data_IF_905511451201
#
_entry.id   IF_905511451201
#
_cell.length_a   1.000
_cell.length_b   1.000
_cell.length_c   1.000
_cell.angle_alpha   90.00
_cell.angle_beta   90.00
_cell.angle_gamma   90.00
#
_symmetry.space_group_name_H-M   'P 1'
#
loop_
_entity.id
_entity.type
_entity.pdbx_description
1 polymer ?
#
# COMPACT_ATOMS: atom_id res chain seq x y z
N UNK A 1 12.03 1.48 -42.76
CA UNK A 1 11.72 0.33 -42.22
C UNK A 1 12.25 0.56 -40.69
N UNK A 2 11.41 0.50 -39.75
CA UNK A 2 12.13 0.55 -38.26
C UNK A 2 12.70 1.60 -37.71
N UNK A 3 11.32 3.01 -37.38
CA UNK A 3 11.86 3.77 -36.48
C UNK A 3 10.39 3.31 -35.40
N UNK A 4 10.48 3.42 -34.27
CA UNK A 4 9.92 3.73 -33.10
C UNK A 4 9.90 2.52 -32.06
N UNK A 5 10.95 2.89 -31.12
CA UNK A 5 11.75 2.48 -29.89
C UNK A 5 9.74 2.70 -28.86
N UNK A 6 9.54 1.22 -28.55
CA UNK A 6 8.98 1.17 -27.34
C UNK A 6 9.77 0.66 -26.03
N UNK A 7 11.24 1.13 -25.75
CA UNK A 7 11.82 1.00 -24.56
C UNK A 7 10.96 1.75 -23.41
N UNK A 8 9.63 1.53 -23.13
CA UNK A 8 8.63 2.29 -22.08
C UNK A 8 9.35 0.60 -20.75
N UNK A 9 10.34 0.61 -20.23
CA UNK A 9 10.74 0.01 -19.49
C UNK A 9 9.92 0.77 -18.22
N UNK A 10 8.64 0.35 -17.33
CA UNK A 10 8.50 1.00 -16.08
C UNK A 10 9.85 1.28 -15.09
N UNK A 11 9.98 2.78 -15.41
CA UNK A 11 11.03 3.11 -14.15
C UNK A 11 10.81 2.97 -12.91
N UNK A 12 10.63 1.68 -12.17
CA UNK A 12 10.02 1.63 -11.12
C UNK A 12 11.09 2.02 -10.34
N UNK A 13 12.01 2.96 -10.08
CA UNK A 13 12.57 3.81 -9.07
C UNK A 13 12.02 5.19 -8.31
N UNK A 14 11.02 4.95 -7.38
CA UNK A 14 11.20 5.76 -6.26
C UNK A 14 9.96 5.49 -5.20
N UNK A 15 8.43 5.20 -5.86
CA UNK A 15 7.14 5.07 -5.71
C UNK A 15 6.81 3.86 -6.38
N UNK A 16 5.60 3.07 -5.27
CA UNK A 16 4.77 1.97 -5.62
C UNK A 16 3.92 2.65 -6.93
N UNK A 17 3.65 1.86 -7.79
CA UNK A 17 2.31 2.67 -8.67
C UNK A 17 1.39 2.77 -8.12
N UNK A 18 0.85 4.16 -8.67
CA UNK A 18 -0.10 4.72 -8.27
C UNK A 18 -1.56 3.15 -7.82
N UNK A 19 -1.93 2.55 -8.78
CA UNK A 19 -2.62 1.70 -8.81
C UNK A 19 -2.50 0.86 -7.64
N UNK A 20 -1.04 0.43 -7.26
CA UNK A 20 -0.79 -0.79 -6.06
C UNK A 20 -0.70 0.01 -4.74
N UNK A 21 -0.49 1.71 -4.86
CA UNK A 21 -0.43 1.60 -3.66
C UNK A 21 -2.18 2.11 -3.18
N UNK A 22 -3.28 2.45 -4.16
CA UNK A 22 -4.34 2.43 -3.85
C UNK A 22 -4.83 0.73 -3.69
N UNK A 23 -4.29 -0.32 -3.99
CA UNK A 23 -4.39 -1.20 -3.79
C UNK A 23 -4.32 -1.49 -2.30
N UNK A 24 -3.69 -1.21 -1.62
CA UNK A 24 -2.62 -1.51 -0.19
C UNK A 24 -3.72 -0.77 0.69
N UNK A 25 -4.08 0.45 0.26
CA UNK A 25 -4.97 1.14 1.13
C UNK A 25 -6.41 0.50 1.28
N UNK A 26 -6.95 -0.01 0.26
CA UNK A 26 -7.80 -0.96 -0.11
C UNK A 26 -7.93 -1.81 0.75
N UNK A 27 -6.95 -2.88 0.85
CA UNK A 27 -6.67 -3.90 1.97
C UNK A 27 -6.79 -3.34 3.05
N UNK A 28 -6.18 -2.18 3.27
CA UNK A 28 -5.99 -1.63 5.36
C UNK A 28 -7.29 -1.17 5.53
N UNK A 29 -8.12 -0.62 4.29
CA UNK A 29 -9.48 -0.09 5.07
C UNK A 29 -10.41 -1.31 5.09
N UNK A 30 -9.95 -2.26 3.90
CA UNK A 30 -10.97 -3.91 4.39
C UNK A 30 -10.97 -4.23 6.45
N UNK A 31 -9.57 -4.40 6.38
CA UNK A 31 -8.73 -5.20 7.20
C UNK A 31 -9.29 -3.79 8.63
N UNK A 32 -9.52 -2.55 8.44
CA UNK A 32 -10.05 -1.64 9.75
C UNK A 32 -11.93 -1.88 10.11
N UNK A 33 -12.14 -2.07 8.89
CA UNK A 33 -14.03 -2.77 8.49
C UNK A 33 -13.61 -3.56 9.20
N UNK A 34 -13.23 -4.84 9.13
CA UNK A 34 -13.52 -6.12 9.56
C UNK A 34 -13.34 -6.33 11.29
N UNK A 35 -12.11 -5.45 11.40
CA UNK A 35 -11.84 -5.13 12.81
C UNK A 35 -13.01 -4.67 13.81
N UNK A 36 -13.74 -3.86 12.92
CA UNK A 36 -15.25 -3.05 14.34
C UNK A 36 -16.19 -3.80 13.89
N UNK A 37 -16.48 -5.03 12.73
CA UNK A 37 -17.37 -6.02 12.57
C UNK A 37 -18.38 -5.30 11.24
N UNK A 38 -17.65 -4.85 10.11
CA UNK A 38 -18.05 -3.90 9.30
C UNK A 38 -19.05 -3.17 9.81
N UNK A 39 -18.87 -1.80 10.49
CA UNK A 39 -20.09 -0.93 11.25
C UNK A 39 -19.98 -0.03 10.11
N UNK A 40 -21.27 0.47 9.68
CA UNK A 40 -21.95 1.46 8.64
C UNK A 40 -21.46 2.76 8.52
N UNK A 41 -21.22 3.64 8.16
CA UNK A 41 -21.18 4.99 8.12
C UNK A 41 -19.86 5.58 8.36
N UNK A 42 -18.80 4.84 7.87
CA UNK A 42 -16.79 4.77 9.03
C UNK A 42 -16.12 4.46 7.80
N UNK A 43 -16.41 4.25 6.50
CA UNK A 43 -16.03 3.62 5.57
C UNK A 43 -14.92 4.78 5.32
N UNK A 44 -15.33 6.21 5.08
CA UNK A 44 -14.49 7.43 4.34
C UNK A 44 -13.31 7.23 5.82
N UNK A 45 -13.51 6.75 7.12
CA UNK A 45 -12.07 7.24 8.32
C UNK A 45 -11.29 5.72 7.93
N UNK A 46 -12.01 4.74 7.91
CA UNK A 46 -11.17 3.53 7.61
C UNK A 46 -10.05 3.49 6.21
N UNK A 47 -10.52 4.54 4.96
CA UNK A 47 -10.17 4.73 4.26
C UNK A 47 -8.65 5.92 4.56
N UNK A 48 -9.70 6.78 5.03
CA UNK A 48 -8.34 7.90 5.25
C UNK A 48 -7.24 7.27 6.09
N UNK A 49 -7.89 6.12 7.60
CA UNK A 49 -6.75 5.80 8.31
C UNK A 49 -5.78 4.65 7.54
N UNK A 50 -6.52 4.29 6.49
CA UNK A 50 -5.37 3.44 5.93
C UNK A 50 -4.57 4.10 4.99
N UNK A 51 -4.77 4.98 4.60
CA UNK A 51 -4.20 6.00 3.59
C UNK A 51 -2.90 6.63 4.40
N UNK A 52 -3.00 7.07 5.68
CA UNK A 52 -2.11 7.42 6.40
C UNK A 52 -1.27 6.29 6.89
N UNK A 53 -1.27 5.38 7.05
CA UNK A 53 -0.70 3.96 7.87
C UNK A 53 0.00 3.52 6.34
N UNK A 54 -0.50 3.89 5.57
CA UNK A 54 0.35 2.74 4.23
C UNK A 54 1.44 3.72 3.43
N UNK A 55 0.98 5.04 3.93
CA UNK A 55 2.16 5.69 3.87
C UNK A 55 3.19 6.47 4.54
N UNK A 56 2.97 6.37 5.99
CA UNK A 56 3.71 6.17 6.94
C UNK A 56 5.13 4.99 6.98
N UNK A 57 3.81 4.09 6.12
CA UNK A 57 4.90 2.23 6.03
C UNK A 57 5.67 2.87 4.60
N UNK A 58 5.36 3.22 3.97
CA UNK A 58 5.63 3.80 2.61
C UNK A 58 6.89 4.21 2.92
N UNK A 59 6.63 5.13 3.62
CA UNK A 59 8.07 6.11 4.10
C UNK A 59 8.92 5.39 5.24
N UNK A 60 8.84 4.75 5.99
CA UNK A 60 9.71 3.90 6.89
C UNK A 60 10.42 2.62 6.01
N UNK A 61 9.84 2.38 4.99
CA UNK A 61 10.64 1.28 3.90
C UNK A 61 11.80 2.10 3.23
N UNK A 62 10.91 3.45 2.84
CA UNK A 62 12.41 4.00 2.37
C UNK A 62 13.25 4.51 2.86
N UNK A 63 13.00 4.90 4.27
CA UNK A 63 14.27 5.22 5.19
C UNK A 63 15.15 4.03 5.82
N UNK A 64 14.67 2.74 5.23
CA UNK A 64 15.47 1.69 5.45
C UNK A 64 16.06 1.06 4.63
N UNK A 65 15.96 2.00 3.22
CA UNK A 65 16.55 1.45 1.91
C UNK A 65 16.10 0.68 1.21
N UNK A 66 15.01 0.35 1.56
CA UNK A 66 14.30 -0.82 1.52
C UNK A 66 12.89 -0.30 0.02
N UNK A 67 13.09 -0.71 -1.42
CA UNK A 67 12.36 -0.85 -2.50
C UNK A 67 10.47 -1.34 -2.48
N UNK A 68 9.76 0.05 -1.62
CA UNK A 68 8.08 -0.98 -1.64
C UNK A 68 8.01 -1.61 -3.25
N UNK A 69 8.40 -0.98 -3.98
CA UNK A 69 7.75 -1.35 -5.51
C UNK A 69 8.19 -2.75 -5.81
N UNK A 70 9.32 -3.21 -4.55
CA UNK A 70 9.66 -5.06 -5.03
C UNK A 70 8.72 -6.02 -3.94
N UNK A 71 8.31 -5.25 -2.91
CA UNK A 71 7.36 -5.98 -1.94
C UNK A 71 6.21 -6.74 -2.35
N UNK A 72 6.53 -7.64 -3.28
CA UNK A 72 5.47 -7.86 -3.37
C UNK A 72 3.77 -8.37 -2.50
N UNK A 73 3.06 -8.63 -3.03
CA UNK A 73 1.22 -8.38 -2.80
C UNK A 73 1.65 -9.12 -1.28
N UNK A 74 2.27 -10.51 -1.19
CA UNK A 74 2.06 -10.82 0.32
C UNK A 74 3.25 -10.75 1.42
N UNK A 75 4.04 -10.17 1.06
CA UNK A 75 4.88 -9.49 1.70
C UNK A 75 4.59 -8.40 2.61
N UNK A 76 3.53 -7.56 2.20
CA UNK A 76 2.75 -6.13 2.24
C UNK A 76 1.65 -6.51 2.83
N UNK A 77 0.86 -7.93 2.91
CA UNK A 77 -0.42 -8.48 3.44
C UNK A 77 0.22 -8.75 4.96
N UNK A 78 1.55 -9.69 4.84
CA UNK A 78 2.22 -9.56 6.56
C UNK A 78 2.40 -8.29 7.26
N UNK A 79 2.88 -7.56 6.31
CA UNK A 79 3.36 -6.40 7.42
C UNK A 79 2.28 -5.39 7.84
N UNK A 80 1.04 -5.31 6.48
CA UNK A 80 -0.12 -4.80 7.38
C UNK A 80 -0.78 -5.47 8.71
N UNK A 81 -0.47 -7.10 8.65
CA UNK A 81 -0.98 -7.53 9.94
C UNK A 81 -0.15 -7.20 10.74
N UNK A 82 1.20 -6.94 10.90
CA UNK A 82 1.69 -7.08 11.90
C UNK A 82 1.76 -5.49 12.56
N UNK A 83 1.45 -4.28 11.97
CA UNK A 83 1.16 -2.96 12.22
C UNK A 83 -0.50 -2.82 12.62
N UNK A 84 -1.72 -3.49 12.02
CA UNK A 84 -2.53 -3.66 12.71
C UNK A 84 -2.90 -4.20 14.17
N UNK A 85 -1.72 -5.35 14.61
CA UNK A 85 -1.95 -5.60 15.42
C UNK A 85 -1.38 -5.07 16.67
N UNK A 86 -0.44 -4.22 16.37
CA UNK A 86 0.77 -3.42 17.39
C UNK A 86 0.28 -2.01 17.55
N UNK A 87 -1.23 -1.93 17.20
CA UNK A 87 -2.01 -0.47 17.83
C UNK A 87 -2.66 -0.44 18.90
N UNK A 88 -2.74 -1.38 19.38
CA UNK A 88 -3.28 -1.48 20.68
C UNK A 88 -2.56 -0.87 21.80
#
# INVERSE_FOLDING_TARGET
>A
MHDLRPSGAPDHGALPDPCERERMVAVAAYYLAEQRGFAPGREQDDWCNAEQQIDAMLRDLRHQGIDPSGLGHAALRNALRLRIASAD
#
